data_IF_434831155964
#
_entry.id   IF_434831155964
#
_cell.length_a   1.000
_cell.length_b   1.000
_cell.length_c   1.000
_cell.angle_alpha   90.00
_cell.angle_beta   90.00
_cell.angle_gamma   90.00
#
_symmetry.space_group_name_H-M   'P 1'
#
loop_
_entity.id
_entity.type
_entity.pdbx_description
1 polymer ?
#
# COMPACT_ATOMS: atom_id res chain seq x y z
N UNK A 1 -0.66 -2.77 -20.74
CA UNK A 1 -1.10 -3.64 -19.53
C UNK A 1 -0.64 -5.05 -19.45
N UNK A 2 0.02 -5.62 -19.50
CA UNK A 2 0.75 -6.68 -19.37
C UNK A 2 -0.55 -8.28 -18.80
N UNK A 3 -1.27 -7.55 -18.37
CA UNK A 3 -2.61 -8.24 -17.34
C UNK A 3 -3.77 -7.99 -18.25
N UNK A 4 -4.42 -8.87 -17.84
CA UNK A 4 -6.33 -8.20 -18.08
C UNK A 4 -6.83 -9.28 -17.08
N UNK A 5 -8.34 -8.47 -16.79
CA UNK A 5 -9.36 -9.20 -15.82
C UNK A 5 -10.41 -9.94 -16.84
N UNK A 6 -10.16 -11.30 -16.19
CA UNK A 6 -11.32 -12.26 -17.24
C UNK A 6 -12.17 -13.01 -16.30
N UNK A 7 -13.49 -13.71 -16.23
CA UNK A 7 -13.42 -14.91 -15.84
C UNK A 7 -12.72 -16.27 -15.41
N UNK A 8 -12.80 -16.59 -14.50
CA UNK A 8 -11.76 -17.82 -14.14
C UNK A 8 -12.41 -18.95 -14.48
N UNK A 9 -11.92 -20.09 -15.10
CA UNK A 9 -12.03 -21.30 -15.43
C UNK A 9 -12.55 -21.91 -14.45
N UNK A 10 -11.50 -21.45 -12.81
CA UNK A 10 -11.78 -22.31 -11.60
C UNK A 10 -13.15 -21.99 -10.74
N UNK A 11 -13.73 -23.17 -10.66
CA UNK A 11 -15.62 -23.30 -10.16
C UNK A 11 -15.66 -22.26 -9.15
N UNK A 12 -16.79 -21.34 -8.90
CA UNK A 12 -16.47 -20.38 -7.82
C UNK A 12 -15.83 -19.52 -7.47
N UNK A 13 -14.80 -19.29 -8.64
CA UNK A 13 -14.15 -18.49 -7.94
C UNK A 13 -13.79 -16.46 -8.53
N UNK A 14 -15.05 -16.45 -9.63
CA UNK A 14 -15.42 -15.30 -9.92
C UNK A 14 -14.20 -14.48 -11.34
N UNK A 15 -14.11 -12.90 -10.90
CA UNK A 15 -13.39 -13.13 -11.89
C UNK A 15 -11.61 -12.83 -11.35
N UNK A 16 -10.53 -13.10 -12.32
CA UNK A 16 -9.22 -12.95 -11.91
C UNK A 16 -8.67 -12.11 -12.73
N UNK A 17 -7.17 -12.08 -12.24
CA UNK A 17 -6.46 -11.34 -13.17
C UNK A 17 -5.06 -12.18 -14.13
N UNK A 18 -5.22 -12.14 -15.54
CA UNK A 18 -4.40 -12.93 -16.62
C UNK A 18 -3.18 -12.46 -16.62
N UNK A 19 -2.22 -13.35 -17.33
CA UNK A 19 -1.07 -12.76 -17.84
C UNK A 19 -1.18 -12.88 -19.15
N UNK A 20 -1.26 -11.57 -19.96
CA UNK A 20 -1.02 -11.78 -21.41
C UNK A 20 0.59 -11.60 -21.92
N UNK A 21 1.75 -12.07 -21.38
CA UNK A 21 2.49 -12.49 -21.75
C UNK A 21 3.45 -13.09 -20.93
N UNK A 22 4.76 -13.96 -21.05
CA UNK A 22 5.19 -14.49 -20.22
C UNK A 22 6.09 -13.74 -19.77
N UNK A 23 6.10 -14.24 -18.09
CA UNK A 23 7.10 -13.33 -17.38
C UNK A 23 8.23 -14.33 -16.42
N UNK A 24 9.23 -13.49 -16.80
CA UNK A 24 10.30 -14.22 -16.44
C UNK A 24 10.50 -14.01 -14.38
N UNK A 25 11.30 -14.51 -13.26
CA UNK A 25 11.00 -14.59 -12.09
C UNK A 25 11.87 -13.18 -11.71
N UNK A 26 11.20 -12.18 -11.04
CA UNK A 26 11.33 -10.75 -10.88
C UNK A 26 10.87 -9.71 -11.49
N UNK A 27 9.73 -10.03 -12.78
CA UNK A 27 9.25 -9.15 -13.59
C UNK A 27 8.43 -8.61 -12.44
N UNK A 28 8.07 -7.09 -12.76
CA UNK A 28 6.60 -6.67 -12.37
C UNK A 28 5.47 -6.74 -12.93
N UNK A 29 4.71 -8.04 -12.80
CA UNK A 29 3.51 -8.32 -12.71
C UNK A 29 2.41 -7.09 -13.02
N UNK A 30 2.11 -6.49 -11.73
CA UNK A 30 1.46 -4.71 -11.77
C UNK A 30 2.17 -3.95 -11.05
N UNK A 31 1.78 -2.45 -10.91
CA UNK A 31 2.66 -1.61 -10.58
C UNK A 31 1.44 -0.57 -10.19
N UNK A 32 0.98 0.40 -9.37
CA UNK A 32 0.20 1.07 -8.94
C UNK A 32 0.78 1.85 -7.98
N UNK A 33 0.80 3.47 -8.36
CA UNK A 33 1.22 4.24 -7.94
C UNK A 33 1.04 4.63 -6.71
N UNK A 34 -0.11 4.29 -6.34
CA UNK A 34 -0.99 4.62 -5.42
C UNK A 34 -2.39 3.99 -5.43
N UNK A 35 -2.63 3.44 -4.09
CA UNK A 35 -3.29 2.71 -3.75
C UNK A 35 -4.88 3.73 -3.78
N UNK A 36 -6.05 2.75 -3.76
CA UNK A 36 -7.68 4.41 -4.14
C UNK A 36 -7.69 4.42 -2.98
N UNK A 37 -7.79 3.85 -1.83
CA UNK A 37 -7.81 4.01 -0.30
C UNK A 37 -6.64 2.95 0.54
N UNK A 38 -5.89 3.24 1.24
CA UNK A 38 -5.23 2.69 2.44
C UNK A 38 -5.04 3.80 3.99
N UNK A 39 -4.88 2.59 4.29
CA UNK A 39 -5.25 2.99 5.85
C UNK A 39 -3.99 2.13 7.27
N UNK A 40 -3.71 3.03 8.02
CA UNK A 40 -2.64 1.84 8.94
C UNK A 40 -3.52 1.49 9.59
N UNK A 41 -2.77 0.07 10.34
CA UNK A 41 -3.59 -0.67 11.05
C UNK A 41 -3.37 0.31 12.75
N UNK A 42 -4.13 0.14 13.42
CA UNK A 42 -4.70 0.95 14.72
C UNK A 42 -3.26 0.87 15.66
N UNK A 43 -2.75 -0.60 15.65
CA UNK A 43 -1.61 -0.56 16.38
C UNK A 43 -0.09 -0.04 15.56
N UNK A 44 -0.09 0.76 14.44
CA UNK A 44 0.97 1.35 13.43
C UNK A 44 0.91 2.76 13.58
N UNK A 45 -0.40 3.57 14.32
CA UNK A 45 -0.56 4.74 14.27
C UNK A 45 0.33 5.59 14.72
N UNK A 46 1.21 5.27 16.26
CA UNK A 46 2.13 5.47 16.94
C UNK A 46 3.63 6.17 16.72
N UNK A 47 3.93 5.07 14.89
CA UNK A 47 5.14 5.13 15.10
C UNK A 47 5.39 4.66 13.38
N UNK A 48 4.41 5.17 13.01
CA UNK A 48 4.40 5.15 11.22
C UNK A 48 3.72 5.64 10.48
N UNK A 49 4.34 6.60 9.58
CA UNK A 49 3.69 8.24 8.55
C UNK A 49 2.43 7.43 7.95
N UNK A 50 1.34 8.16 8.72
CA UNK A 50 -0.04 7.60 7.62
C UNK A 50 -0.41 8.20 6.35
N UNK A 51 0.80 9.10 5.64
CA UNK A 51 0.89 9.08 4.13
C UNK A 51 1.44 8.26 3.44
N UNK A 52 2.70 7.84 3.83
CA UNK A 52 4.19 7.21 3.12
C UNK A 52 4.31 6.10 3.62
N UNK A 53 3.73 5.39 5.36
CA UNK A 53 3.76 4.08 5.58
C UNK A 53 4.97 3.86 5.84
N UNK A 54 6.15 4.88 5.72
CA UNK A 54 7.65 4.31 6.40
C UNK A 54 7.31 4.78 7.90
N UNK A 55 7.83 3.05 8.30
CA UNK A 55 7.94 3.13 9.90
C UNK A 55 9.20 3.90 10.06
N UNK A 56 9.20 4.45 11.41
CA UNK A 56 10.14 5.34 11.98
C UNK A 56 10.51 4.54 13.16
N UNK A 57 11.60 4.30 13.10
CA UNK A 57 11.85 3.75 14.45
C UNK A 57 12.20 4.81 15.76
N UNK A 58 12.34 4.85 16.72
CA UNK A 58 12.28 6.12 17.59
C UNK A 58 14.40 5.99 17.74
N UNK A 59 14.42 7.84 17.36
CA UNK A 59 16.22 7.94 17.40
C UNK A 59 16.42 9.01 16.35
N UNK A 60 15.96 8.92 15.33
CA UNK A 60 16.93 9.53 14.11
C UNK A 60 15.01 10.46 13.48
N UNK A 61 14.05 10.29 12.88
CA UNK A 61 13.27 11.12 12.55
C UNK A 61 11.98 10.35 13.41
N UNK A 62 11.39 11.23 14.36
CA UNK A 62 10.03 10.92 14.75
C UNK A 62 8.72 11.08 14.43
N UNK A 63 7.58 10.59 13.85
CA UNK A 63 6.08 11.21 13.18
C UNK A 63 5.93 12.02 14.58
N UNK A 64 5.21 13.11 13.59
CA UNK A 64 4.28 14.18 14.46
C UNK A 64 3.17 13.94 14.45
N UNK A 65 2.92 14.15 15.43
CA UNK A 65 0.61 13.77 15.46
C UNK A 65 0.24 14.87 14.84
N UNK A 66 -0.42 14.51 14.33
CA UNK A 66 -1.74 15.48 13.98
C UNK A 66 -2.36 16.49 14.90
N UNK A 67 -2.51 17.85 14.76
CA UNK A 67 -2.83 19.11 16.15
C UNK A 67 -4.04 18.24 15.98
N UNK A 68 -5.03 18.16 15.01
CA UNK A 68 -6.33 18.45 15.16
C UNK A 68 -6.89 16.83 16.02
N UNK A 69 -6.75 15.47 15.41
CA UNK A 69 -7.35 14.43 15.99
C UNK A 69 -6.53 13.52 16.88
N UNK A 70 -4.76 14.03 17.42
CA UNK A 70 -4.12 13.66 17.71
C UNK A 70 -3.77 12.14 17.42
N UNK A 71 -4.43 11.28 16.49
CA UNK A 71 -4.12 10.11 16.24
C UNK A 71 -3.36 9.51 15.42
N UNK A 72 -3.20 10.24 14.14
CA UNK A 72 -2.43 9.72 12.96
C UNK A 72 -1.12 10.64 13.26
N UNK A 73 -0.14 10.26 12.72
CA UNK A 73 0.99 10.51 12.79
C UNK A 73 1.91 10.80 11.44
N UNK A 74 2.67 12.06 11.06
CA UNK A 74 3.06 11.86 9.85
C UNK A 74 4.55 12.14 9.78
N UNK A 75 5.75 12.21 9.16
CA UNK A 75 6.97 12.01 9.03
C UNK A 75 7.84 13.58 8.39
N UNK A 76 6.75 14.40 7.51
CA UNK A 76 7.19 15.40 7.71
C UNK A 76 5.69 16.40 7.40
N UNK A 77 5.81 17.42 6.84
CA UNK A 77 4.46 18.44 6.33
C UNK A 77 4.13 17.98 5.28
N UNK A 78 4.46 17.43 4.43
CA UNK A 78 4.19 17.12 2.96
C UNK A 78 3.11 15.68 2.73
N UNK A 79 4.15 14.64 3.62
CA UNK A 79 3.10 13.64 4.63
C UNK A 79 2.46 14.09 5.14
#
# INVERSE_FOLDING_TARGET
>A
MDVEVKQSAIPGAGRGLFATKDFEPGDIVLSLDRPYVAELDIDRLCDTCAWCFQRLPAGFVQTKACTGCKKVRYCSKTC
#
